data_IF_031929949433
#
_entry.id   IF_031929949433
#
_cell.length_a   1.000
_cell.length_b   1.000
_cell.length_c   1.000
_cell.angle_alpha   90.00
_cell.angle_beta   90.00
_cell.angle_gamma   90.00
#
_symmetry.space_group_name_H-M   'P 1'
#
loop_
_entity.id
_entity.type
_entity.pdbx_description
1 polymer ?
#
# COMPACT_ATOMS: atom_id res chain seq x y z
N UNK A 1 -67.62 8.33 -52.34
CA UNK A 1 -65.64 8.59 -52.17
C UNK A 1 -65.52 10.05 -51.21
N UNK A 2 -65.85 9.44 -49.77
CA UNK A 2 -65.75 10.38 -48.94
C UNK A 2 -65.61 10.31 -47.79
N UNK A 3 -65.20 9.19 -47.46
CA UNK A 3 -65.01 8.90 -45.79
C UNK A 3 -63.59 8.58 -45.40
N UNK A 4 -62.48 8.32 -46.54
CA UNK A 4 -61.23 7.79 -45.67
C UNK A 4 -60.59 8.55 -45.96
N UNK A 5 -60.44 10.21 -45.87
CA UNK A 5 -59.52 11.03 -45.61
C UNK A 5 -59.14 11.54 -44.19
N UNK A 6 -60.26 11.26 -43.57
CA UNK A 6 -60.33 11.84 -42.49
C UNK A 6 -59.80 11.57 -40.92
N UNK A 7 -59.44 9.75 -41.26
CA UNK A 7 -58.57 9.23 -40.19
C UNK A 7 -57.15 9.22 -40.79
N UNK A 8 -56.61 9.52 -41.85
CA UNK A 8 -55.13 9.94 -41.83
C UNK A 8 -54.52 11.01 -41.38
N UNK A 9 -55.45 11.72 -41.40
CA UNK A 9 -54.79 12.87 -41.00
C UNK A 9 -54.75 13.21 -39.19
N UNK A 10 -55.85 12.47 -38.58
CA UNK A 10 -55.88 12.49 -36.92
C UNK A 10 -54.63 11.60 -36.80
N UNK A 11 -54.39 10.07 -37.31
CA UNK A 11 -52.94 9.71 -37.31
C UNK A 11 -51.65 9.87 -37.68
N UNK A 12 -51.46 10.81 -38.14
CA UNK A 12 -50.00 11.42 -38.54
C UNK A 12 -50.21 12.57 -37.74
N UNK A 13 -51.31 13.20 -36.76
CA UNK A 13 -50.78 14.26 -35.75
C UNK A 13 -50.47 13.74 -34.36
N UNK A 14 -50.81 12.81 -34.46
CA UNK A 14 -50.86 11.76 -33.03
C UNK A 14 -49.24 11.19 -33.14
N UNK A 15 -49.18 10.78 -34.13
CA UNK A 15 -47.16 9.96 -34.46
C UNK A 15 -46.27 11.28 -34.38
N UNK A 16 -46.49 12.47 -34.65
CA UNK A 16 -45.42 13.51 -34.51
C UNK A 16 -45.39 14.04 -33.17
N UNK A 17 -46.77 14.22 -32.49
CA UNK A 17 -46.95 14.40 -31.12
C UNK A 17 -45.91 13.36 -29.72
N UNK A 18 -46.01 11.84 -30.54
CA UNK A 18 -45.40 11.11 -29.65
C UNK A 18 -43.85 10.90 -30.60
N UNK A 19 -43.13 11.13 -31.29
CA UNK A 19 -42.32 11.31 -32.11
C UNK A 19 -40.96 12.50 -31.19
N UNK A 20 -41.75 13.46 -31.31
CA UNK A 20 -41.65 14.56 -30.28
C UNK A 20 -41.20 14.44 -29.32
N UNK A 21 -41.87 13.82 -28.22
CA UNK A 21 -41.73 13.85 -26.84
C UNK A 21 -41.04 12.81 -26.80
N UNK A 22 -40.15 11.98 -27.84
CA UNK A 22 -39.18 10.94 -27.27
C UNK A 22 -37.83 12.02 -27.62
N UNK A 23 -37.67 13.02 -28.62
CA UNK A 23 -36.38 13.56 -28.44
C UNK A 23 -36.14 14.53 -27.30
N UNK A 24 -36.64 14.42 -26.40
CA UNK A 24 -36.64 15.51 -25.30
C UNK A 24 -36.08 15.08 -23.60
N UNK A 25 -35.84 13.84 -23.92
CA UNK A 25 -35.40 13.48 -22.72
C UNK A 25 -34.28 14.15 -22.33
N UNK A 26 -33.92 15.63 -22.22
CA UNK A 26 -32.72 16.44 -21.52
C UNK A 26 -32.16 15.54 -20.38
N UNK A 27 -30.75 14.93 -20.91
CA UNK A 27 -29.67 14.63 -19.83
C UNK A 27 -29.81 15.20 -18.51
N UNK A 28 -30.87 15.31 -17.75
CA UNK A 28 -30.48 16.42 -16.83
C UNK A 28 -29.07 15.89 -16.50
N UNK A 29 -27.98 16.70 -16.15
CA UNK A 29 -26.63 16.76 -15.68
C UNK A 29 -27.16 15.92 -14.03
N UNK A 30 -26.57 14.99 -13.27
CA UNK A 30 -27.19 14.79 -12.00
C UNK A 30 -26.50 15.94 -11.01
N UNK A 31 -27.25 16.19 -10.39
CA UNK A 31 -26.84 17.42 -9.33
C UNK A 31 -25.42 16.86 -8.83
N UNK A 32 -24.77 15.41 -8.50
CA UNK A 32 -23.66 15.10 -8.15
C UNK A 32 -23.17 14.26 -9.29
N UNK A 33 -22.10 14.91 -10.05
CA UNK A 33 -21.77 13.98 -10.98
C UNK A 33 -20.29 14.25 -11.27
N UNK A 34 -19.39 13.35 -12.56
CA UNK A 34 -18.43 13.60 -13.37
C UNK A 34 -18.79 13.29 -14.61
N UNK A 35 -17.78 13.61 -15.69
CA UNK A 35 -18.20 13.56 -17.18
C UNK A 35 -16.48 13.70 -17.49
N UNK A 36 -16.42 12.45 -18.18
CA UNK A 36 -15.29 12.20 -19.32
C UNK A 36 -15.05 12.50 -20.39
N UNK A 37 -14.94 13.18 -21.34
CA UNK A 37 -14.98 13.40 -22.55
C UNK A 37 -16.81 13.90 -22.63
N UNK A 38 -17.42 13.30 -23.31
CA UNK A 38 -18.79 13.19 -23.67
C UNK A 38 -19.69 12.15 -22.59
N UNK A 39 -18.78 11.24 -21.61
CA UNK A 39 -19.63 10.54 -20.97
C UNK A 39 -19.77 11.09 -19.61
N UNK A 40 -21.21 10.72 -19.35
CA UNK A 40 -21.38 11.61 -17.42
C UNK A 40 -21.92 10.42 -16.92
N UNK A 41 -21.27 10.31 -15.40
CA UNK A 41 -21.60 9.13 -14.68
C UNK A 41 -21.60 10.10 -13.00
N UNK A 42 -22.71 9.49 -12.50
CA UNK A 42 -23.89 10.04 -11.46
C UNK A 42 -22.96 9.84 -10.38
N UNK A 43 -22.11 10.68 -9.31
CA UNK A 43 -21.79 10.68 -7.83
C UNK A 43 -23.28 10.73 -6.71
N UNK A 44 -22.84 9.15 -6.27
CA UNK A 44 -23.55 8.98 -4.55
C UNK A 44 -23.39 9.56 -3.82
N UNK A 45 -21.92 9.05 -3.44
CA UNK A 45 -21.29 9.40 -2.14
C UNK A 45 -19.60 9.83 -2.48
N UNK A 46 -19.36 10.25 -1.24
CA UNK A 46 -17.61 9.95 -1.35
C UNK A 46 -17.30 9.71 0.11
N UNK A 47 -15.77 9.96 -0.24
CA UNK A 47 -15.22 9.34 1.35
C UNK A 47 -13.71 10.28 1.43
N UNK A 48 -13.47 10.36 2.46
CA UNK A 48 -11.79 10.80 2.76
C UNK A 48 -11.25 9.66 3.29
N UNK A 49 -10.11 9.65 3.42
CA UNK A 49 -9.40 8.05 3.24
C UNK A 49 -7.92 8.91 3.71
N UNK A 50 -7.42 8.97 5.19
CA UNK A 50 -6.12 9.13 5.63
C UNK A 50 -5.40 8.24 5.01
N UNK A 51 -4.05 8.02 4.53
CA UNK A 51 -3.39 6.98 4.30
C UNK A 51 -1.85 7.20 4.91
N UNK A 52 -1.29 8.12 5.94
CA UNK A 52 0.02 8.37 6.42
C UNK A 52 -0.04 9.45 6.66
N UNK A 53 0.45 10.13 7.88
CA UNK A 53 1.74 11.14 7.79
C UNK A 53 2.51 11.27 7.07
N UNK A 54 2.93 12.51 6.49
CA UNK A 54 3.83 12.41 5.38
C UNK A 54 4.36 13.85 5.79
N UNK A 55 5.77 14.19 5.01
CA UNK A 55 6.48 15.63 5.80
C UNK A 55 5.50 16.89 4.81
N UNK A 56 5.27 17.54 6.11
CA UNK A 56 4.17 18.87 5.66
C UNK A 56 2.89 18.72 5.99
N UNK A 57 2.25 16.95 6.44
CA UNK A 57 0.84 16.90 6.98
C UNK A 57 0.39 15.20 6.70
N UNK A 58 -0.70 14.90 6.36
CA UNK A 58 -1.07 13.62 6.07
C UNK A 58 -1.40 13.42 4.46
N UNK A 59 -0.75 12.47 4.23
CA UNK A 59 -1.48 12.07 3.10
C UNK A 59 -2.69 11.57 2.96
N UNK A 60 -4.37 12.01 2.06
CA UNK A 60 -5.34 12.19 2.17
C UNK A 60 -6.00 11.84 1.14
N UNK A 61 -6.57 10.80 0.47
CA UNK A 61 -7.36 10.32 -0.76
C UNK A 61 -8.38 10.90 -0.28
N UNK A 62 -9.46 11.61 -1.38
CA UNK A 62 -10.39 11.89 -1.67
C UNK A 62 -11.40 10.70 -2.66
N UNK A 63 -12.33 9.99 -2.14
CA UNK A 63 -12.70 9.04 -3.36
C UNK A 63 -14.18 9.71 -3.29
N UNK A 64 -14.54 9.80 -4.86
CA UNK A 64 -16.27 9.73 -5.14
C UNK A 64 -16.67 8.66 -5.66
N UNK A 65 -17.91 8.10 -5.58
CA UNK A 65 -17.80 6.97 -6.06
C UNK A 65 -19.57 6.75 -6.46
N UNK A 66 -19.63 6.26 -7.95
CA UNK A 66 -20.54 5.52 -8.24
C UNK A 66 -22.01 5.13 -7.23
N UNK A 67 -23.07 4.86 -7.63
CA UNK A 67 -24.30 3.85 -7.68
C UNK A 67 -23.71 2.63 -6.97
N UNK A 68 -22.93 1.85 -8.18
CA UNK A 68 -22.38 1.00 -7.65
C UNK A 68 -20.97 0.80 -6.65
N UNK A 69 -20.93 2.10 -6.30
CA UNK A 69 -19.34 1.37 -5.78
C UNK A 69 -18.00 1.19 -6.17
N UNK A 70 -18.60 0.78 -7.91
CA UNK A 70 -17.43 0.40 -8.52
C UNK A 70 -16.65 1.59 -9.53
N UNK A 71 -17.63 2.07 -9.88
CA UNK A 71 -16.39 3.75 -10.08
C UNK A 71 -16.44 4.82 -9.46
N UNK A 72 -14.89 5.21 -9.24
CA UNK A 72 -14.43 6.22 -8.48
C UNK A 72 -13.09 6.92 -9.18
N UNK A 73 -13.55 8.27 -8.33
CA UNK A 73 -12.52 9.61 -8.67
C UNK A 73 -11.27 9.30 -7.76
N UNK A 74 -10.64 9.08 -7.48
CA UNK A 74 -9.28 9.14 -6.37
C UNK A 74 -7.95 10.16 -6.28
N UNK A 75 -8.70 11.82 -5.49
CA UNK A 75 -7.33 12.86 -6.06
C UNK A 75 -6.96 12.78 -4.27
N UNK A 76 -5.55 12.43 -4.75
CA UNK A 76 -4.36 12.04 -3.92
C UNK A 76 -3.99 13.75 -3.25
N UNK A 77 -3.90 14.14 -1.31
CA UNK A 77 -3.70 15.44 -1.02
C UNK A 77 -2.80 15.31 -0.14
N UNK A 78 -2.52 16.20 0.16
CA UNK A 78 -1.59 16.80 1.90
C UNK A 78 -2.61 17.41 2.10
N UNK A 79 -2.68 16.85 3.32
CA UNK A 79 -4.07 17.97 4.44
C UNK A 79 -3.13 18.40 5.40
N UNK A 80 -3.58 19.22 6.17
CA UNK A 80 -2.80 19.83 7.58
C UNK A 80 -3.58 18.61 9.07
N UNK A 81 -4.77 18.03 7.99
CA UNK A 81 -5.37 17.54 9.09
C UNK A 81 -5.40 15.63 8.55
N UNK A 82 -5.32 15.16 9.64
CA UNK A 82 -5.73 13.10 8.75
C UNK A 82 -7.28 13.30 8.45
N UNK A 83 -7.84 13.60 9.01
CA UNK A 83 -9.74 13.09 8.62
C UNK A 83 -10.24 14.35 7.78
N UNK A 84 -9.68 15.06 7.92
CA UNK A 84 -10.65 16.78 6.85
C UNK A 84 -9.69 17.36 5.80
N UNK A 85 -10.28 17.34 4.63
CA UNK A 85 -9.88 18.41 3.74
C UNK A 85 -10.36 19.71 3.77
N UNK A 86 -9.06 20.97 4.26
CA UNK A 86 -9.38 21.98 4.19
C UNK A 86 -10.33 22.60 2.35
N UNK A 87 -10.52 23.81 3.27
CA UNK A 87 -11.18 24.80 2.13
C UNK A 87 -10.02 25.45 1.22
N UNK A 88 -9.86 25.14 -0.61
CA UNK A 88 -8.53 25.01 -1.09
C UNK A 88 -8.88 24.61 -2.34
N UNK A 89 -8.02 25.18 -3.04
CA UNK A 89 -7.74 24.74 -4.49
C UNK A 89 -6.25 24.31 -4.34
N UNK A 90 -6.65 22.56 -4.57
CA UNK A 90 -5.70 21.38 -5.30
C UNK A 90 -5.24 21.61 -6.57
N UNK A 91 -4.09 21.53 -6.75
CA UNK A 91 -3.45 21.39 -8.42
C UNK A 91 -2.45 19.91 -8.50
N UNK A 92 -2.89 19.03 -9.62
CA UNK A 92 -2.39 17.80 -9.80
C UNK A 92 -0.61 18.24 -10.19
N UNK A 93 0.29 18.42 -9.13
CA UNK A 93 1.41 18.75 -9.68
C UNK A 93 2.27 17.76 -10.62
N UNK A 94 1.88 16.54 -9.93
CA UNK A 94 2.86 15.28 -9.92
C UNK A 94 2.15 13.94 -10.19
N UNK A 95 1.19 14.26 -11.01
CA UNK A 95 0.26 13.00 -11.91
C UNK A 95 -0.51 11.88 -11.00
N UNK A 96 -0.48 12.11 -9.53
CA UNK A 96 -1.10 10.86 -8.55
C UNK A 96 -2.36 11.41 -8.46
N UNK A 97 -3.09 11.98 -9.29
CA UNK A 97 -4.61 11.48 -9.44
C UNK A 97 -4.78 11.02 -10.07
N UNK A 98 -6.13 9.56 -10.17
CA UNK A 98 -6.67 8.65 -10.88
C UNK A 98 -7.84 8.34 -11.34
N UNK A 99 -8.19 8.16 -12.11
CA UNK A 99 -9.72 7.93 -12.39
C UNK A 99 -9.71 6.56 -12.55
N UNK A 100 -10.40 5.79 -11.64
CA UNK A 100 -10.77 4.50 -11.73
C UNK A 100 -11.75 3.51 -11.75
N UNK A 101 -11.89 2.27 -12.53
CA UNK A 101 -13.14 1.44 -12.42
C UNK A 101 -12.52 0.02 -11.38
N UNK A 102 -13.09 -0.21 -10.20
CA UNK A 102 -12.89 -1.09 -9.25
C UNK A 102 -13.70 -2.20 -9.37
N UNK A 103 -13.65 -2.93 -10.39
CA UNK A 103 -14.09 -4.67 -10.44
C UNK A 103 -13.27 -5.73 -9.90
N UNK A 104 -14.11 -5.91 -8.19
CA UNK A 104 -13.41 -6.65 -7.74
C UNK A 104 -12.19 -6.63 -6.97
N UNK A 105 -11.51 -5.50 -6.91
CA UNK A 105 -10.74 -5.24 -5.97
C UNK A 105 -9.40 -5.25 -6.56
N UNK A 106 -9.47 -4.99 -7.95
CA UNK A 106 -8.68 -4.84 -8.71
C UNK A 106 -8.73 -3.98 -9.91
N UNK A 107 -7.96 -2.98 -9.62
CA UNK A 107 -7.69 -1.51 -10.65
C UNK A 107 -7.83 -1.97 -11.90
N UNK A 108 -8.52 -2.20 -12.69
CA UNK A 108 -8.40 -2.84 -14.19
C UNK A 108 -8.65 -1.52 -15.17
N UNK A 109 -8.26 -0.46 -15.04
CA UNK A 109 -8.56 0.53 -16.22
C UNK A 109 -8.15 2.15 -15.39
N UNK A 110 -6.92 2.23 -14.59
CA UNK A 110 -6.74 3.49 -14.67
C UNK A 110 -6.29 4.47 -15.30
N UNK A 111 -7.33 5.63 -15.77
CA UNK A 111 -6.44 6.80 -16.58
C UNK A 111 -5.94 7.65 -15.40
N UNK A 112 -4.75 8.15 -16.10
CA UNK A 112 -4.17 8.96 -15.07
C UNK A 112 -4.55 10.39 -15.67
N UNK A 113 -4.89 11.25 -14.15
CA UNK A 113 -5.04 12.63 -14.66
C UNK A 113 -3.57 13.12 -14.62
N UNK A 114 -3.44 13.89 -15.76
CA UNK A 114 -2.20 14.34 -16.16
C UNK A 114 -2.10 15.92 -15.71
N UNK A 115 -2.90 16.74 -15.70
CA UNK A 115 -3.13 18.31 -14.92
C UNK A 115 -4.37 18.44 -14.61
N UNK A 116 -4.65 19.10 -13.69
CA UNK A 116 -6.12 19.64 -13.70
C UNK A 116 -5.90 20.35 -11.97
N UNK A 117 -6.87 21.40 -11.23
CA UNK A 117 -7.65 21.46 -10.73
C UNK A 117 -8.85 20.94 -9.81
N UNK A 118 -8.79 20.76 -8.81
CA UNK A 118 -9.95 20.06 -7.45
C UNK A 118 -9.67 21.40 -6.60
N UNK A 119 -11.43 22.14 -6.59
CA UNK A 119 -11.63 23.05 -6.00
C UNK A 119 -12.39 22.37 -4.42
N UNK A 120 -12.17 23.03 -3.57
CA UNK A 120 -13.07 21.88 -2.25
C UNK A 120 -13.30 23.27 -1.01
N UNK A 121 -14.29 23.54 -1.01
CA UNK A 121 -15.52 24.18 -0.41
C UNK A 121 -15.87 23.51 0.82
N UNK A 122 -15.51 23.88 2.28
CA UNK A 122 -16.41 23.01 3.64
C UNK A 122 -17.07 24.04 4.12
N UNK A 123 -18.31 23.67 5.01
CA UNK A 123 -18.88 24.11 5.33
C UNK A 123 -19.56 23.63 6.51
N UNK A 124 -20.65 24.02 7.32
CA UNK A 124 -21.64 23.34 8.10
C UNK A 124 -22.58 22.41 6.99
N UNK A 125 -22.88 22.34 6.19
CA UNK A 125 -23.61 21.79 5.47
C UNK A 125 -23.15 20.89 4.43
N UNK A 126 -21.63 20.23 4.76
CA UNK A 126 -20.94 19.00 4.33
C UNK A 126 -19.99 19.79 3.71
N UNK A 127 -19.45 19.06 2.18
CA UNK A 127 -18.64 19.54 1.11
C UNK A 127 -19.10 19.84 0.03
N UNK A 128 -18.35 20.72 -0.95
CA UNK A 128 -19.07 21.05 -2.56
C UNK A 128 -17.49 20.94 -2.78
N UNK A 129 -17.40 20.17 -4.01
CA UNK A 129 -16.13 20.05 -5.28
C UNK A 129 -16.49 20.38 -6.14
N UNK A 130 -15.47 21.03 -6.61
CA UNK A 130 -15.41 21.67 -8.04
C UNK A 130 -14.13 20.90 -8.72
N UNK A 131 -14.34 19.78 -9.78
CA UNK A 131 -13.04 18.93 -10.42
C UNK A 131 -13.28 19.91 -12.25
N UNK A 132 -12.23 20.16 -12.50
CA UNK A 132 -11.59 20.52 -13.74
C UNK A 132 -10.24 19.61 -14.31
N UNK A 133 -10.32 18.82 -14.61
CA UNK A 133 -8.80 18.35 -15.17
C UNK A 133 -8.91 17.85 -16.59
N UNK A 134 -7.91 16.94 -17.14
CA UNK A 134 -6.93 16.84 -18.16
C UNK A 134 -6.52 15.02 -18.02
N UNK A 135 -7.01 14.30 -18.66
CA UNK A 135 -6.53 12.80 -18.45
C UNK A 135 -4.66 12.71 -19.30
N UNK A 136 -4.33 11.63 -19.26
CA UNK A 136 -3.14 11.01 -20.41
C UNK A 136 -2.74 11.37 -21.74
N UNK A 137 -4.51 11.85 -21.94
CA UNK A 137 -4.73 11.62 -23.69
C UNK A 137 -5.47 12.93 -23.74
N UNK A 138 -5.29 14.03 -23.28
CA UNK A 138 -5.65 15.13 -23.31
C UNK A 138 -7.28 15.35 -23.11
N UNK A 139 -7.79 14.49 -22.37
CA UNK A 139 -9.60 14.33 -22.59
C UNK A 139 -9.75 15.37 -21.65
N UNK A 140 -10.73 16.08 -21.50
CA UNK A 140 -11.23 16.67 -20.34
C UNK A 140 -12.29 16.06 -19.57
N UNK A 141 -11.83 16.19 -17.93
CA UNK A 141 -12.98 15.69 -16.90
C UNK A 141 -12.99 16.84 -16.40
N UNK A 142 -14.36 16.50 -16.18
CA UNK A 142 -14.95 17.75 -15.25
C UNK A 142 -16.11 17.45 -14.10
N UNK A 143 -16.19 17.92 -13.15
CA UNK A 143 -17.23 17.04 -12.03
C UNK A 143 -17.48 17.81 -10.91
N UNK A 144 -18.53 17.63 -10.49
CA UNK A 144 -19.39 18.43 -9.45
C UNK A 144 -19.61 17.73 -8.31
N UNK A 145 -19.44 17.40 -6.54
CA UNK A 145 -20.03 17.05 -6.02
C UNK A 145 -20.26 17.97 -4.62
N UNK A 146 -21.74 17.79 -3.98
CA UNK A 146 -22.18 18.43 -3.16
C UNK A 146 -22.67 17.51 -1.74
N UNK A 147 -22.37 17.49 -0.66
CA UNK A 147 -22.61 16.81 0.47
C UNK A 147 -21.83 16.40 1.40
N UNK A 148 -21.90 15.24 2.26
CA UNK A 148 -20.99 14.79 3.09
C UNK A 148 -19.96 13.85 2.80
N UNK A 149 -19.10 13.67 3.02
CA UNK A 149 -18.02 12.72 3.20
C UNK A 149 -17.84 11.77 4.22
N UNK A 150 -17.92 10.68 4.36
CA UNK A 150 -17.77 9.35 4.81
C UNK A 150 -16.16 9.40 5.62
N UNK A 151 -16.33 9.60 6.46
CA UNK A 151 -14.78 9.17 7.22
C UNK A 151 -14.30 7.85 7.05
N UNK A 152 -13.64 7.28 5.91
CA UNK A 152 -13.33 5.73 6.15
C UNK A 152 -11.80 6.01 6.62
N UNK A 153 -11.36 5.44 7.51
CA UNK A 153 -10.52 4.78 7.89
C UNK A 153 -10.23 3.83 7.05
N UNK A 154 -9.83 3.40 6.06
CA UNK A 154 -9.16 2.53 5.14
C UNK A 154 -9.31 1.30 6.10
N UNK A 155 -10.75 0.89 5.89
CA UNK A 155 -11.27 -0.31 6.44
C UNK A 155 -10.59 -1.54 6.24
N UNK A 156 -9.87 -1.57 4.74
CA UNK A 156 -9.26 -2.05 3.91
C UNK A 156 -7.41 -1.55 4.36
N UNK A 157 -6.93 -1.03 5.59
CA UNK A 157 -5.52 -1.02 5.72
C UNK A 157 -5.92 -1.07 7.72
N UNK A 158 -5.99 -1.84 8.06
CA UNK A 158 -5.37 -3.11 8.83
C UNK A 158 -4.50 -3.28 7.99
N UNK A 159 -3.92 -3.23 7.23
CA UNK A 159 -2.46 -3.27 6.51
C UNK A 159 -2.51 -5.03 7.15
N UNK A 160 -2.74 -6.14 6.53
CA UNK A 160 -2.53 -7.19 7.02
C UNK A 160 -1.19 -7.70 6.68
N UNK A 161 -0.26 -7.95 7.47
CA UNK A 161 0.70 -8.35 6.97
C UNK A 161 0.48 -9.55 5.81
N UNK A 162 1.25 -8.54 4.11
CA UNK A 162 0.65 -9.18 3.05
C UNK A 162 1.02 -10.71 3.60
N UNK A 163 -0.22 -11.65 2.66
CA UNK A 163 0.03 -13.49 3.15
C UNK A 163 1.34 -13.87 1.99
N UNK A 164 1.72 -13.17 1.14
CA UNK A 164 3.03 -14.34 0.58
C UNK A 164 4.33 -13.54 1.48
N UNK A 165 4.16 -12.95 2.46
CA UNK A 165 5.05 -12.69 3.27
C UNK A 165 4.60 -13.06 5.02
N UNK A 166 3.92 -13.15 5.62
CA UNK A 166 3.34 -14.31 6.51
C UNK A 166 1.93 -14.55 6.21
N UNK A 167 2.06 -15.62 5.84
CA UNK A 167 0.99 -17.05 5.12
C UNK A 167 -0.28 -16.95 6.49
N UNK A 168 -1.49 -17.13 6.03
CA UNK A 168 -2.38 -17.18 7.07
C UNK A 168 -2.45 -18.60 7.65
N UNK A 169 -1.58 -19.43 7.29
CA UNK A 169 -1.66 -20.88 7.67
C UNK A 169 -0.31 -20.78 8.74
N UNK A 170 -0.06 -19.87 9.09
CA UNK A 170 1.01 -19.87 10.48
C UNK A 170 1.02 -18.29 11.23
N UNK A 171 0.19 -17.71 10.51
CA UNK A 171 -0.34 -16.06 10.99
C UNK A 171 -0.20 -15.94 12.76
N UNK A 172 -0.84 -17.18 13.42
CA UNK A 172 -1.80 -17.22 14.64
C UNK A 172 -0.57 -17.46 15.44
N UNK A 173 0.19 -18.69 14.85
CA UNK A 173 1.62 -18.97 15.59
C UNK A 173 2.59 -18.27 15.81
N UNK A 174 2.86 -17.21 14.65
CA UNK A 174 4.42 -16.76 14.69
C UNK A 174 4.19 -15.22 15.72
N UNK A 175 2.49 -14.87 15.37
CA UNK A 175 2.29 -14.07 16.44
C UNK A 175 1.73 -14.38 18.18
N UNK A 176 2.13 -15.41 18.29
CA UNK A 176 2.23 -15.75 19.67
C UNK A 176 3.93 -15.49 20.22
N UNK A 177 5.11 -15.42 18.94
CA UNK A 177 6.09 -15.32 19.97
C UNK A 177 6.45 -13.66 19.13
N UNK A 178 5.88 -13.08 17.68
CA UNK A 178 6.54 -11.96 17.14
C UNK A 178 5.46 -11.30 17.36
N UNK A 179 5.49 -9.63 17.46
CA UNK A 179 4.78 -8.61 17.64
C UNK A 179 4.21 -7.91 16.03
N UNK A 180 3.37 -8.20 15.85
CA UNK A 180 2.73 -7.33 14.43
C UNK A 180 1.84 -6.53 14.49
N UNK A 181 2.74 -5.03 14.01
CA UNK A 181 2.17 -3.32 14.37
C UNK A 181 1.68 -3.51 12.80
N UNK A 182 0.18 -3.49 12.98
CA UNK A 182 -0.72 -3.49 11.62
C UNK A 182 -1.17 -1.33 11.74
N UNK A 183 -1.42 -0.96 10.70
CA UNK A 183 -1.54 0.47 10.54
C UNK A 183 -0.95 1.09 9.00
N UNK A 184 -1.62 2.18 8.92
CA UNK A 184 -0.71 2.89 7.68
C UNK A 184 -0.24 4.33 8.03
N UNK A 185 0.02 4.61 9.61
CA UNK A 185 0.81 5.71 9.90
C UNK A 185 2.26 5.23 11.06
N UNK A 186 3.04 4.76 9.87
CA UNK A 186 4.23 4.14 11.19
C UNK A 186 5.07 5.22 11.07
N UNK A 187 5.83 5.10 11.72
CA UNK A 187 7.30 6.17 12.04
C UNK A 187 8.25 6.30 10.60
N UNK A 188 8.64 7.78 10.57
CA UNK A 188 9.82 7.32 9.99
C UNK A 188 11.19 6.62 9.91
N UNK A 189 11.73 5.57 9.52
CA UNK A 189 12.31 4.34 9.91
C UNK A 189 13.29 4.84 9.25
N UNK A 190 14.10 6.16 8.36
CA UNK A 190 14.92 6.46 8.07
C UNK A 190 15.91 6.32 9.26
N UNK A 191 17.63 6.04 9.10
CA UNK A 191 18.76 5.58 9.62
C UNK A 191 18.99 4.72 9.80
N UNK A 192 20.37 3.98 10.43
CA UNK A 192 21.09 2.59 10.47
C UNK A 192 20.85 2.49 11.67
N UNK A 193 21.51 1.13 12.40
CA UNK A 193 21.04 0.55 13.44
C UNK A 193 21.69 -0.75 13.36
N UNK A 194 21.78 -0.81 15.09
CA UNK A 194 22.51 -2.58 14.95
C UNK A 194 21.94 -3.12 15.98
N UNK A 195 21.50 -4.59 15.90
CA UNK A 195 21.20 -5.41 17.09
C UNK A 195 22.00 -6.17 17.43
N UNK A 196 22.28 -6.13 18.55
CA UNK A 196 24.02 -6.73 19.20
C UNK A 196 23.49 -7.07 20.54
N UNK A 197 23.38 -8.40 21.29
CA UNK A 197 23.63 -9.89 20.55
C UNK A 197 21.83 -9.44 19.83
N UNK A 198 22.25 -9.94 18.92
CA UNK A 198 20.91 -10.72 18.10
C UNK A 198 20.62 -12.43 18.13
N UNK A 199 19.54 -12.56 19.27
CA UNK A 199 19.07 -13.32 20.00
C UNK A 199 18.37 -14.31 19.24
N UNK A 200 18.32 -15.96 19.15
CA UNK A 200 16.91 -16.77 18.45
C UNK A 200 15.81 -16.78 20.02
N UNK A 201 14.82 -16.49 19.95
CA UNK A 201 13.96 -16.86 21.08
C UNK A 201 12.70 -17.90 20.96
N UNK A 202 12.49 -18.63 19.19
CA UNK A 202 11.73 -19.30 18.60
C UNK A 202 11.94 -19.52 17.22
N UNK A 203 12.00 -21.32 17.51
CA UNK A 203 12.09 -21.49 15.90
C UNK A 203 10.83 -23.28 15.77
N UNK A 204 10.42 -22.78 14.80
CA UNK A 204 8.89 -24.20 14.86
C UNK A 204 9.61 -25.48 14.79
N UNK A 205 10.53 -25.70 14.63
CA UNK A 205 10.71 -27.12 14.70
C UNK A 205 12.13 -27.69 14.76
N UNK A 206 12.13 -27.29 16.19
CA UNK A 206 13.13 -27.66 17.04
C UNK A 206 12.37 -28.31 18.38
N UNK A 207 12.97 -29.42 18.70
CA UNK A 207 12.71 -30.68 19.47
C UNK A 207 12.46 -29.83 21.11
N UNK A 208 13.60 -29.26 20.76
CA UNK A 208 13.85 -28.27 22.41
C UNK A 208 14.16 -26.43 21.98
N UNK A 209 12.74 -25.98 22.39
CA UNK A 209 12.57 -24.75 22.06
C UNK A 209 13.10 -23.55 23.21
N UNK A 210 13.91 -24.02 24.05
CA UNK A 210 14.21 -23.98 25.51
C UNK A 210 15.52 -23.18 25.11
N UNK A 211 16.08 -23.70 24.25
CA UNK A 211 17.94 -23.19 23.85
C UNK A 211 17.47 -21.91 23.34
N UNK A 212 18.01 -20.92 24.02
CA UNK A 212 18.36 -19.33 23.58
C UNK A 212 19.83 -19.29 22.91
N UNK A 213 19.75 -18.97 21.29
CA UNK A 213 20.95 -19.38 20.80
C UNK A 213 21.19 -17.77 20.37
N UNK A 214 22.52 -17.47 20.48
CA UNK A 214 23.00 -15.90 19.76
C UNK A 214 23.90 -16.23 18.68
N UNK A 215 23.27 -15.49 17.77
CA UNK A 215 23.19 -15.14 15.96
C UNK A 215 24.52 -14.17 16.66
N UNK A 216 25.32 -14.34 15.13
CA UNK A 216 25.69 -12.49 14.75
C UNK A 216 25.18 -11.29 14.86
N UNK A 217 25.75 -10.38 15.17
CA UNK A 217 25.37 -8.67 15.07
C UNK A 217 24.34 -8.61 13.52
N UNK A 218 23.28 -7.83 13.67
CA UNK A 218 22.64 -7.40 12.66
C UNK A 218 22.51 -6.33 12.26
N UNK A 219 23.10 -5.53 11.38
CA UNK A 219 23.31 -4.51 11.08
C UNK A 219 21.86 -3.79 9.93
N UNK A 220 21.56 -2.96 9.87
CA UNK A 220 20.67 -2.74 9.43
C UNK A 220 20.42 -1.18 8.54
N UNK A 221 19.84 -0.89 7.64
CA UNK A 221 19.90 0.40 7.17
C UNK A 221 18.98 0.70 6.60
N UNK A 222 17.91 1.51 7.22
CA UNK A 222 16.79 2.14 6.31
C UNK A 222 16.85 3.53 5.32
N UNK A 223 16.80 3.54 4.08
CA UNK A 223 17.07 4.81 3.36
C UNK A 223 15.76 5.19 2.68
N UNK A 224 15.60 6.34 2.32
CA UNK A 224 14.17 6.64 2.02
C UNK A 224 14.82 7.15 0.62
N UNK A 225 14.80 6.47 -0.27
CA UNK A 225 15.64 7.29 -1.78
C UNK A 225 14.21 7.19 -2.81
N UNK A 226 14.42 7.84 -4.18
CA UNK A 226 13.26 7.79 -5.25
C UNK A 226 11.84 7.84 -4.81
N UNK A 227 11.40 8.46 -3.69
CA UNK A 227 10.20 7.75 -3.35
C UNK A 227 9.74 6.95 -2.92
N UNK A 228 10.79 6.08 -2.06
CA UNK A 228 10.56 4.48 -1.64
C UNK A 228 11.63 4.83 -0.61
N UNK A 229 11.10 3.27 0.12
CA UNK A 229 11.86 3.14 1.58
C UNK A 229 13.14 1.83 0.94
N UNK A 230 14.02 1.89 1.49
CA UNK A 230 15.01 0.74 1.38
C UNK A 230 15.60 0.15 2.03
N UNK A 231 15.88 -1.14 1.98
CA UNK A 231 16.15 -1.88 3.40
C UNK A 231 17.60 -2.59 2.95
N UNK A 232 18.92 -1.97 3.53
CA UNK A 232 20.46 -2.62 3.38
C UNK A 232 20.73 -3.43 4.80
N UNK A 233 20.68 -4.27 4.81
CA UNK A 233 21.38 -5.40 5.96
C UNK A 233 22.82 -5.89 5.73
N UNK A 234 23.39 -5.83 6.90
CA UNK A 234 24.87 -6.80 6.76
C UNK A 234 24.91 -7.54 8.44
N UNK A 235 24.87 -8.88 8.11
CA UNK A 235 25.55 -9.88 9.09
C UNK A 235 26.43 -10.72 8.84
N UNK A 236 27.35 -11.15 9.93
CA UNK A 236 28.50 -11.81 9.74
C UNK A 236 28.03 -13.01 9.47
N UNK A 237 28.99 -13.76 8.38
CA UNK A 237 28.71 -15.14 7.80
C UNK A 237 29.94 -16.25 8.49
N UNK A 238 29.41 -16.73 9.62
CA UNK A 238 30.71 -17.65 10.37
C UNK A 238 31.27 -18.78 9.42
N UNK A 239 30.91 -18.84 8.26
CA UNK A 239 31.05 -19.90 7.14
C UNK A 239 32.11 -19.32 6.38
N UNK A 240 32.12 -18.55 5.52
CA UNK A 240 32.55 -17.20 5.03
C UNK A 240 33.68 -16.47 5.36
N UNK A 241 33.65 -16.28 6.92
CA UNK A 241 34.40 -15.43 7.69
C UNK A 241 34.36 -14.44 7.36
N UNK A 242 33.17 -13.42 6.52
CA UNK A 242 33.08 -12.22 5.95
C UNK A 242 31.55 -11.94 6.67
N UNK A 243 31.19 -10.67 6.42
CA UNK A 243 30.06 -9.90 6.00
C UNK A 243 29.62 -10.62 4.68
N UNK A 244 28.08 -10.62 5.20
CA UNK A 244 26.59 -11.10 3.65
C UNK A 244 26.24 -9.50 3.69
N UNK A 245 25.88 -9.00 2.85
CA UNK A 245 25.08 -7.79 2.69
C UNK A 245 23.60 -8.18 2.23
N UNK A 246 22.65 -7.56 1.95
CA UNK A 246 21.92 -7.58 1.55
C UNK A 246 20.75 -6.30 1.26
N UNK A 247 20.33 -6.20 0.48
CA UNK A 247 19.99 -4.91 -0.05
C UNK A 247 18.25 -4.81 -0.59
N UNK A 248 17.16 -4.23 -0.53
CA UNK A 248 16.03 -4.61 -1.09
C UNK A 248 15.13 -3.06 -1.45
N UNK A 249 14.89 -2.77 -2.53
CA UNK A 249 14.42 -1.79 -2.70
C UNK A 249 12.72 -1.81 -2.24
N UNK A 250 12.37 -0.37 -2.14
CA UNK A 250 10.51 -0.57 -1.84
C UNK A 250 10.17 -1.19 -0.79
N UNK A 251 10.52 -2.03 -0.11
CA UNK A 251 10.61 -2.62 1.32
C UNK A 251 8.75 -2.00 1.87
N UNK A 252 7.99 -2.67 2.59
CA UNK A 252 6.77 -2.34 2.66
C UNK A 252 6.72 -2.10 4.76
N UNK A 253 6.72 -1.30 4.82
CA UNK A 253 6.40 -0.72 6.68
C UNK A 253 4.66 -0.40 6.31
N UNK A 254 4.31 -0.75 7.73
CA UNK A 254 3.22 -0.86 8.49
C UNK A 254 3.36 -0.17 10.13
N UNK A 255 2.44 0.17 10.57
CA UNK A 255 2.18 0.43 11.69
C UNK A 255 1.42 1.69 12.19
N UNK A 256 1.57 2.13 13.31
CA UNK A 256 0.70 3.36 13.80
C UNK A 256 1.82 4.08 14.87
N UNK A 257 1.87 5.55 15.24
CA UNK A 257 2.86 6.04 15.47
C UNK A 257 4.12 6.02 15.26
N UNK A 258 4.91 5.65 17.28
CA UNK A 258 6.18 4.85 16.81
C UNK A 258 6.09 3.56 16.52
N UNK A 259 4.98 2.83 16.30
CA UNK A 259 5.20 1.37 16.35
C UNK A 259 5.46 1.10 14.50
N UNK A 260 6.02 -0.45 14.44
CA UNK A 260 6.28 -0.39 13.15
C UNK A 260 6.04 -1.80 12.44
N UNK A 261 5.87 -2.45 11.45
CA UNK A 261 6.52 -3.59 11.37
C UNK A 261 6.77 -3.76 9.40
N UNK A 262 7.86 -3.97 9.48
CA UNK A 262 8.46 -3.67 8.07
C UNK A 262 8.29 -5.19 7.67
N UNK A 263 9.23 -5.23 6.23
CA UNK A 263 8.75 -6.36 5.78
C UNK A 263 9.42 -6.59 4.41
N UNK A 264 9.91 -7.98 3.54
CA UNK A 264 10.43 -7.98 2.57
C UNK A 264 10.78 -9.48 2.21
N UNK A 265 10.74 -9.66 1.08
CA UNK A 265 11.10 -11.18 0.76
C UNK A 265 12.43 -11.44 -0.38
N UNK A 266 13.19 -12.82 0.13
CA UNK A 266 13.75 -12.81 -1.07
C UNK A 266 14.05 -14.06 -1.53
N UNK A 267 14.15 -14.21 -2.95
CA UNK A 267 14.47 -15.86 -3.66
C UNK A 267 15.85 -16.12 -3.96
N UNK A 268 16.17 -17.03 -4.10
CA UNK A 268 17.26 -17.97 -4.43
C UNK A 268 17.36 -19.64 -5.25
N UNK A 269 18.39 -19.76 -5.08
CA UNK A 269 18.50 -21.51 -5.50
C UNK A 269 19.24 -21.88 -4.27
N UNK A 270 18.97 -23.25 -3.64
CA UNK A 270 19.76 -23.70 -2.82
C UNK A 270 19.77 -25.31 -3.18
N UNK A 271 21.12 -25.20 -3.59
CA UNK A 271 21.60 -26.74 -3.98
C UNK A 271 20.71 -27.48 -5.47
N UNK A 272 20.50 -26.23 -6.40
CA UNK A 272 19.61 -26.18 -7.35
C UNK A 272 18.24 -26.48 -7.55
N UNK A 273 17.80 -26.19 -6.39
CA UNK A 273 16.06 -25.79 -5.92
C UNK A 273 15.76 -24.58 -5.37
N UNK A 274 14.66 -23.85 -5.93
CA UNK A 274 14.02 -22.59 -5.97
C UNK A 274 13.72 -22.59 -4.41
N UNK A 275 14.32 -21.59 -4.31
CA UNK A 275 13.91 -21.26 -2.34
C UNK A 275 13.67 -19.93 -2.34
N UNK A 276 12.13 -19.47 -1.18
CA UNK A 276 11.94 -18.21 -1.16
C UNK A 276 11.68 -17.69 0.59
N UNK A 277 12.30 -17.27 1.15
CA UNK A 277 11.98 -16.72 2.51
C UNK A 277 11.21 -15.07 2.78
N UNK A 278 10.62 -14.98 3.92
CA UNK A 278 10.37 -13.54 4.11
C UNK A 278 11.32 -13.04 5.03
N UNK A 279 11.99 -11.76 5.32
CA UNK A 279 12.33 -11.27 6.66
C UNK A 279 11.39 -10.08 7.07
N UNK A 280 11.07 -10.51 8.39
CA UNK A 280 9.59 -9.41 9.14
C UNK A 280 10.41 -8.75 9.99
N UNK A 281 10.33 -7.71 10.30
CA UNK A 281 11.18 -6.46 11.49
C UNK A 281 10.09 -5.88 12.29
N UNK A 282 9.90 -5.62 13.51
CA UNK A 282 9.21 -4.89 14.40
C UNK A 282 9.70 -4.56 15.55
N UNK A 283 9.06 -3.27 15.75
CA UNK A 283 9.54 -3.01 17.43
C UNK A 283 8.98 -1.60 17.30
N UNK A 284 9.52 -0.60 17.97
CA UNK A 284 9.23 1.17 18.09
C UNK A 284 10.35 1.83 17.86
N UNK A 285 10.34 2.44 17.03
CA UNK A 285 11.54 3.97 17.17
C UNK A 285 11.16 4.53 17.91
N UNK A 286 12.72 5.03 18.46
CA UNK A 286 12.83 5.78 19.48
C UNK A 286 13.92 6.71 18.86
N UNK A 287 14.34 7.98 19.85
CA UNK A 287 15.38 8.43 19.15
C UNK A 287 16.98 7.93 20.01
N UNK A 288 16.86 6.74 20.22
CA UNK A 288 18.07 6.22 20.46
C UNK A 288 18.24 5.14 19.61
N UNK A 289 16.65 4.36 18.66
CA UNK A 289 16.85 3.46 18.02
C UNK A 289 15.99 2.52 17.77
N UNK A 290 15.96 0.94 17.54
CA UNK A 290 14.62 0.33 17.91
C UNK A 290 14.63 0.00 19.02
N UNK A 291 13.56 0.17 19.96
CA UNK A 291 13.02 -0.91 21.10
C UNK A 291 11.98 -1.64 20.88
N UNK A 292 11.98 -2.84 21.65
CA UNK A 292 11.93 -3.86 21.73
C UNK A 292 11.56 -4.66 20.14
N UNK A 293 13.31 -4.54 19.37
CA UNK A 293 13.20 -5.02 18.03
C UNK A 293 13.09 -6.60 18.45
N UNK A 294 12.12 -6.78 17.01
CA UNK A 294 11.88 -8.47 16.89
C UNK A 294 11.96 -8.52 15.27
N UNK A 295 12.97 -10.08 14.45
CA UNK A 295 12.78 -10.66 13.64
C UNK A 295 12.12 -11.49 13.46
N UNK A 296 11.29 -11.97 12.41
CA UNK A 296 10.77 -13.02 12.02
C UNK A 296 11.12 -13.59 10.61
N UNK A 297 11.82 -14.94 10.41
CA UNK A 297 11.77 -15.44 8.85
C UNK A 297 10.99 -16.21 9.06
N UNK A 298 10.83 -16.51 8.12
CA UNK A 298 9.77 -17.44 7.06
C UNK A 298 10.16 -17.97 5.92
N UNK A 299 10.43 -19.38 6.01
CA UNK A 299 10.51 -19.92 4.78
C UNK A 299 9.40 -20.72 3.76
N UNK A 300 8.99 -19.86 2.78
CA UNK A 300 8.29 -19.33 1.96
C UNK A 300 7.68 -20.42 0.85
N UNK A 301 8.84 -20.97 0.37
CA UNK A 301 8.99 -21.90 -0.90
C UNK A 301 10.33 -22.68 -0.84
N UNK A 302 10.45 -23.84 -0.85
CA UNK A 302 11.51 -24.98 -1.20
C UNK A 302 11.89 -26.13 -1.88
N UNK A 303 10.99 -25.94 -2.63
CA UNK A 303 10.53 -26.44 -4.20
C UNK A 303 11.41 -28.05 -3.80
N UNK A 304 10.86 -28.52 -2.48
CA UNK A 304 10.86 -30.36 -2.39
C UNK A 304 12.37 -30.55 -1.81
N UNK A 305 13.23 -28.92 -1.66
CA UNK A 305 14.76 -29.44 -1.17
C UNK A 305 14.71 -30.33 -0.41
N UNK A 306 15.02 -31.71 -0.18
CA UNK A 306 14.85 -32.44 1.41
C UNK A 306 15.81 -32.18 2.15
N UNK A 307 17.13 -31.64 1.63
CA UNK A 307 17.88 -31.35 2.86
C UNK A 307 17.66 -29.72 3.74
N UNK A 308 16.32 -28.95 3.18
CA UNK A 308 15.88 -27.85 3.07
C UNK A 308 14.92 -28.34 5.06
N UNK A 309 14.36 -27.31 5.74
CA UNK A 309 13.04 -27.24 6.43
C UNK A 309 11.79 -27.33 5.51
N UNK A 310 11.15 -27.89 6.40
CA UNK A 310 9.66 -27.70 5.64
C UNK A 310 9.20 -26.56 4.97
N UNK A 311 8.12 -26.47 4.39
CA UNK A 311 7.60 -25.18 3.95
C UNK A 311 6.98 -24.08 5.00
N UNK A 312 6.63 -22.69 5.32
CA UNK A 312 5.95 -22.34 6.43
C UNK A 312 6.90 -22.99 7.75
N UNK A 313 7.87 -23.35 7.71
CA UNK A 313 8.85 -22.97 8.85
C UNK A 313 9.19 -21.68 8.84
N UNK A 314 9.33 -21.29 10.24
CA UNK A 314 10.02 -19.93 11.18
C UNK A 314 10.94 -19.90 11.93
N UNK A 315 11.40 -18.82 11.97
CA UNK A 315 12.24 -18.61 13.62
C UNK A 315 11.82 -17.19 13.85
N UNK A 316 12.37 -16.62 15.21
CA UNK A 316 11.27 -15.11 16.08
C UNK A 316 12.90 -15.21 16.35
N UNK A 317 13.87 -14.15 16.40
CA UNK A 317 14.69 -13.57 16.84
C UNK A 317 14.70 -11.91 17.65
N UNK A 318 15.40 -11.81 18.32
CA UNK A 318 15.55 -10.45 18.83
C UNK A 318 16.27 -9.55 19.70
N UNK A 319 16.39 -8.45 19.72
CA UNK A 319 17.80 -7.66 20.04
C UNK A 319 17.81 -8.22 21.56
N UNK A 320 18.19 -8.47 22.42
CA UNK A 320 18.56 -9.49 23.48
C UNK A 320 18.80 -7.83 25.23
N UNK A 321 19.15 -7.15 24.45
CA UNK A 321 18.96 -5.88 25.30
C UNK A 321 18.00 -5.24 25.53
N UNK A 322 17.16 -5.41 24.10
CA UNK A 322 15.64 -4.86 23.79
C UNK A 322 15.72 -3.58 23.36
N UNK A 323 16.91 -2.78 22.78
CA UNK A 323 17.65 -1.67 21.87
C UNK A 323 18.38 -2.15 20.60
N UNK A 324 17.91 -1.84 19.38
CA UNK A 324 18.59 -1.81 18.90
C UNK A 324 19.18 -0.63 18.43
N UNK A 325 20.19 -0.35 18.99
CA UNK A 325 20.80 1.18 18.62
C UNK A 325 21.08 1.38 17.59
N UNK A 326 21.08 3.29 17.07
CA UNK A 326 21.98 4.08 16.47
C UNK A 326 23.18 3.36 16.02
N UNK A 327 23.23 3.01 14.55
CA UNK A 327 24.84 2.62 14.19
C UNK A 327 25.42 3.35 12.75
N UNK A 328 26.00 3.89 12.67
CA UNK A 328 26.32 4.39 11.51
C UNK A 328 27.74 3.54 10.38
N UNK A 329 27.13 2.87 9.90
CA UNK A 329 28.18 1.38 9.30
C UNK A 329 27.80 1.76 7.39
N UNK A 330 26.69 2.52 7.20
CA UNK A 330 26.94 2.54 5.83
C UNK A 330 28.45 3.70 5.06
N UNK A 331 28.41 4.40 6.05
CA UNK A 331 29.03 6.08 6.06
C UNK A 331 30.58 5.30 5.37
N UNK A 332 30.80 4.37 5.75
CA UNK A 332 31.99 3.70 4.59
C UNK A 332 31.88 3.03 3.92
N UNK A 333 31.03 2.62 2.84
CA UNK A 333 30.79 2.72 1.40
C UNK A 333 32.34 3.16 0.05
N UNK A 334 32.91 2.38 -0.29
CA UNK A 334 33.72 2.57 -1.25
C UNK A 334 32.17 1.86 -2.01
N UNK A 335 31.78 2.64 -3.52
CA UNK A 335 30.22 1.97 -4.39
C UNK A 335 30.61 0.67 -4.95
N UNK A 336 30.95 -0.03 -4.29
CA UNK A 336 30.63 -1.52 -4.98
C UNK A 336 29.16 -1.84 -4.94
N UNK A 337 28.80 -2.07 -6.26
CA UNK A 337 27.10 -2.29 -6.39
C UNK A 337 27.20 -3.99 -5.50
N UNK A 338 26.41 -4.39 -4.46
CA UNK A 338 26.19 -5.75 -4.31
C UNK A 338 25.51 -6.03 -5.65
N UNK A 339 26.03 -7.20 -5.73
CA UNK A 339 25.75 -8.26 -7.59
C UNK A 339 24.28 -9.33 -6.60
N UNK A 340 23.56 -8.98 -7.18
CA UNK A 340 22.51 -9.52 -6.74
C UNK A 340 22.54 -11.07 -7.15
N UNK A 341 23.68 -11.81 -7.46
CA UNK A 341 23.98 -12.91 -7.48
C UNK A 341 24.56 -13.92 -6.31
N UNK A 342 23.69 -15.10 -6.04
CA UNK A 342 23.50 -16.26 -5.49
C UNK A 342 23.77 -15.77 -3.48
N UNK A 343 22.07 -15.71 -3.42
CA UNK A 343 21.62 -15.49 -1.67
C UNK A 343 21.64 -16.76 -0.89
N UNK A 344 22.55 -17.94 -1.81
CA UNK A 344 22.40 -19.53 -1.33
C UNK A 344 22.72 -19.06 0.09
N UNK A 345 23.69 -18.11 0.78
CA UNK A 345 24.16 -18.48 2.37
C UNK A 345 22.98 -17.52 2.79
N UNK A 346 21.97 -16.81 2.83
CA UNK A 346 20.85 -16.16 3.10
C UNK A 346 19.64 -17.41 3.74
N UNK A 347 19.81 -18.81 2.88
CA UNK A 347 18.91 -19.87 3.54
C UNK A 347 19.94 -20.86 4.03
N UNK A 348 20.74 -20.48 4.02
CA UNK A 348 21.72 -21.63 5.65
C UNK A 348 20.84 -21.49 6.61
N UNK A 349 20.10 -20.82 7.33
CA UNK A 349 19.47 -21.04 8.24
C UNK A 349 18.16 -22.13 8.07
N UNK A 350 17.90 -22.40 7.15
CA UNK A 350 17.15 -23.27 6.91
C UNK A 350 17.37 -24.62 6.10
N UNK A 351 18.99 -25.25 6.36
CA UNK A 351 19.76 -26.43 5.98
C UNK A 351 19.35 -27.64 8.04
N UNK A 352 19.14 -28.37 7.14
CA UNK A 352 19.43 -29.69 8.06
C UNK A 352 20.44 -30.62 8.88
#
# INVERSE_FOLDING_TARGET
>A
MKSNVLNLLKVSTLLIAVVFSLSCRRNKTPDNYFKIGDSTYEIKSGSIINNGEVEGGFNVDLRLYDESGKNFINFTFISKEAERIASSTYRNPDGSWVLGHNSNGTYSSMAKVNSGVVKIDRSSDGYTIDIKCTDQYSTEIRGYFKGDLSKKDNDNLVRAVPKYVLPDEIYDEVTQHFPVYSGVTPPNMQGEYVSSPHILIYESYAENPDSVQVYSDRYMGFIYTNKQMNFYGKQYDVVKGDYEEVVQYGVKITGSNDLFTCYYVVDGYVQGYYAQQSFIFSGKKTDAGLEDFHTAVVLLENSGNPNMYAKNSYRVLKDEDGLAENNLWLSGRNSSKPTHSQNESLFDIWMK
#
